data_IF_825170445828
#
_entry.id   IF_825170445828
#
_cell.length_a   1.000
_cell.length_b   1.000
_cell.length_c   1.000
_cell.angle_alpha   90.00
_cell.angle_beta   90.00
_cell.angle_gamma   90.00
#
_symmetry.space_group_name_H-M   'P 1'
#
loop_
_entity.id
_entity.type
_entity.pdbx_description
1 polymer ?
#
# COMPACT_ATOMS: atom_id res chain seq x y z
N UNK A 1 -3.21 18.44 1.79
CA UNK A 1 -2.15 18.06 1.59
C UNK A 1 -2.14 16.17 0.70
N UNK A 2 -1.09 16.46 0.04
CA UNK A 2 -0.57 15.21 -0.96
C UNK A 2 0.69 14.21 -0.50
N UNK A 3 0.83 14.44 0.46
CA UNK A 3 2.30 13.63 0.99
C UNK A 3 1.83 13.27 2.68
N UNK A 4 2.26 12.64 3.13
CA UNK A 4 2.54 12.41 4.62
C UNK A 4 3.62 11.03 4.59
N UNK A 5 4.20 11.44 6.18
CA UNK A 5 5.36 10.66 6.61
C UNK A 5 5.00 9.15 6.24
N UNK A 6 5.57 8.38 5.69
CA UNK A 6 5.07 6.57 5.55
C UNK A 6 6.47 6.19 5.19
N UNK A 7 6.75 4.65 5.41
CA UNK A 7 7.40 4.01 4.70
C UNK A 7 7.26 3.31 3.65
N UNK A 8 7.80 3.43 2.42
CA UNK A 8 7.14 2.53 0.92
C UNK A 8 7.61 1.70 1.05
N UNK A 9 6.98 0.17 0.49
CA UNK A 9 7.06 -0.68 0.10
C UNK A 9 6.57 -1.60 -1.28
N UNK A 10 7.40 -0.79 -2.10
CA UNK A 10 7.10 -1.58 -3.36
C UNK A 10 7.10 -2.76 -3.57
N UNK A 11 6.12 -3.25 -4.64
CA UNK A 11 5.88 -4.54 -5.24
C UNK A 11 5.43 -5.00 -6.34
N UNK A 12 5.82 -5.90 -6.65
CA UNK A 12 5.43 -6.27 -8.31
C UNK A 12 4.33 -6.73 -8.54
N UNK A 13 2.98 -5.52 -9.62
CA UNK A 13 2.00 -6.02 -9.91
C UNK A 13 2.05 -6.95 -10.13
N UNK A 14 2.38 -7.67 -11.06
CA UNK A 14 2.10 -9.03 -11.38
C UNK A 14 2.40 -10.28 -10.52
N UNK A 15 2.06 -10.18 -8.96
CA UNK A 15 2.19 -10.94 -7.87
C UNK A 15 0.74 -11.35 -7.61
N UNK A 16 0.57 -12.60 -7.24
CA UNK A 16 -0.69 -13.72 -7.33
C UNK A 16 -1.13 -12.90 -5.44
N UNK A 17 -2.02 -13.00 -5.20
CA UNK A 17 -2.84 -12.36 -3.99
C UNK A 17 -2.17 -12.84 -2.57
N UNK A 18 -1.78 -14.40 -2.81
CA UNK A 18 -0.82 -14.83 -2.04
C UNK A 18 0.65 -14.27 -1.22
N UNK A 19 0.80 -13.80 -1.94
CA UNK A 19 1.84 -13.38 -2.46
C UNK A 19 2.05 -11.61 -2.00
N UNK A 20 1.09 -11.42 -2.25
CA UNK A 20 0.51 -9.51 -1.63
C UNK A 20 -0.01 -9.56 -0.09
N UNK A 21 -0.65 -10.85 0.17
CA UNK A 21 -0.83 -11.10 1.44
C UNK A 21 0.44 -11.55 2.37
N UNK A 22 1.29 -12.00 1.94
CA UNK A 22 2.70 -12.34 2.72
C UNK A 22 3.12 -10.70 3.29
N UNK A 23 3.38 -10.05 2.17
CA UNK A 23 4.23 -8.68 2.45
C UNK A 23 3.38 -7.69 3.25
N UNK A 24 1.81 -8.05 2.94
CA UNK A 24 0.96 -7.18 4.12
C UNK A 24 1.12 -7.43 5.47
N UNK A 25 1.09 -8.46 5.34
CA UNK A 25 1.34 -9.28 7.07
C UNK A 25 2.46 -8.72 7.56
N UNK A 26 3.84 -9.04 6.79
CA UNK A 26 5.00 -9.00 7.35
C UNK A 26 5.20 -7.60 7.40
N UNK A 27 5.03 -6.54 6.61
CA UNK A 27 5.08 -5.31 7.10
C UNK A 27 3.93 -4.48 8.06
N UNK A 28 2.56 -5.65 8.49
CA UNK A 28 1.68 -4.88 8.63
C UNK A 28 1.14 -3.20 8.10
N UNK A 29 1.09 -3.33 6.66
CA UNK A 29 0.78 -2.26 6.33
C UNK A 29 -0.82 -1.86 6.33
N UNK A 30 -0.66 -0.43 6.38
CA UNK A 30 -1.95 0.51 6.92
C UNK A 30 -2.17 0.65 5.80
N UNK A 31 -2.00 0.98 4.51
CA UNK A 31 -2.67 1.31 3.21
C UNK A 31 -1.79 0.60 2.03
N UNK A 32 -2.59 0.03 0.98
CA UNK A 32 -2.26 0.14 -0.39
C UNK A 32 -2.87 0.85 -1.07
N UNK A 33 -1.61 1.23 -1.78
CA UNK A 33 -1.62 1.91 -3.36
C UNK A 33 -1.84 1.21 -4.29
N UNK A 34 -3.10 0.86 -4.93
CA UNK A 34 -2.89 0.41 -6.74
C UNK A 34 -3.07 1.11 -7.65
N UNK A 35 -3.12 1.01 -9.17
CA UNK A 35 -3.44 1.78 -10.10
C UNK A 35 -4.75 1.59 -10.13
N UNK A 36 -5.26 3.22 -10.89
CA UNK A 36 -6.63 3.03 -11.39
C UNK A 36 -7.60 2.65 -11.65
N UNK A 37 -8.73 1.66 -11.71
CA UNK A 37 -9.57 0.66 -12.17
C UNK A 37 -8.95 -0.68 -11.57
N UNK A 38 -7.85 -0.74 -10.11
CA UNK A 38 -7.56 -2.40 -9.84
C UNK A 38 -8.58 -2.25 -8.82
N UNK A 39 -9.22 -1.65 -8.31
CA UNK A 39 -9.97 -1.89 -7.31
C UNK A 39 -11.64 -1.93 -7.68
N UNK A 40 -12.15 -1.66 -8.90
CA UNK A 40 -13.30 -2.66 -9.74
C UNK A 40 -13.26 -3.83 -10.43
N UNK A 41 -11.57 -3.97 -10.71
CA UNK A 41 -11.49 -5.34 -11.53
C UNK A 41 -10.99 -6.39 -10.00
N UNK A 42 -11.13 -5.73 -9.18
CA UNK A 42 -10.76 -6.83 -8.07
C UNK A 42 -9.36 -7.40 -7.81
N UNK A 43 -8.52 -6.51 -8.18
CA UNK A 43 -7.11 -7.42 -8.64
C UNK A 43 -6.58 -7.97 -6.82
N UNK A 44 -5.42 -8.50 -7.68
CA UNK A 44 -4.65 -9.46 -6.38
C UNK A 44 -4.97 -8.72 -5.32
N UNK A 45 -4.37 -7.65 -5.53
CA UNK A 45 -3.27 -6.88 -4.22
C UNK A 45 -4.72 -5.76 -3.69
N UNK A 46 -6.40 -5.78 -4.17
CA UNK A 46 -6.90 -5.64 -3.30
C UNK A 46 -7.70 -5.86 -2.47
N UNK A 47 -7.82 -7.46 -2.89
CA UNK A 47 -8.66 -9.04 -2.32
C UNK A 47 -7.58 -9.27 -1.33
N UNK A 48 -5.99 -9.21 -0.92
CA UNK A 48 -4.98 -9.00 -0.23
C UNK A 48 -5.24 -8.41 0.60
N UNK A 49 -5.17 -7.05 0.16
CA UNK A 49 -5.40 -5.61 1.38
C UNK A 49 -6.92 -5.87 1.96
N UNK A 50 -8.18 -5.99 1.29
CA UNK A 50 -9.32 -6.92 2.42
C UNK A 50 -8.95 -7.49 3.54
N UNK A 51 -8.45 -8.68 3.09
CA UNK A 51 -8.26 -9.94 3.83
C UNK A 51 -7.69 -9.25 4.97
N UNK A 52 -6.94 -7.91 5.17
CA UNK A 52 -5.57 -7.97 6.12
C UNK A 52 -6.63 -6.61 6.83
N UNK A 53 -7.41 -5.96 6.48
CA UNK A 53 -7.97 -5.11 6.49
C UNK A 53 -7.33 -3.39 6.53
N UNK A 54 -6.26 -3.52 5.70
CA UNK A 54 -5.68 -2.33 5.10
C UNK A 54 -6.53 -1.16 4.27
N UNK A 55 -6.01 -0.07 4.42
CA UNK A 55 -6.85 0.66 3.69
C UNK A 55 -6.62 0.98 2.37
N UNK A 56 -7.31 0.95 1.11
CA UNK A 56 -6.85 0.73 -0.42
C UNK A 56 -7.19 2.29 -0.64
N UNK A 57 -6.48 3.16 -2.06
CA UNK A 57 -6.58 4.05 -2.73
C UNK A 57 -5.52 3.78 -3.90
N UNK A 58 -6.71 3.94 -4.63
CA UNK A 58 -6.23 4.40 -6.14
C UNK A 58 -5.37 5.15 -6.34
N UNK A 59 -3.75 5.48 -7.08
CA UNK A 59 -3.18 6.59 -7.37
C UNK A 59 -2.95 6.70 -9.12
N UNK A 60 -3.12 7.08 -9.13
CA UNK A 60 -3.10 7.51 -10.44
C UNK A 60 -2.78 9.42 -10.83
N UNK A 61 -2.15 9.64 -12.08
CA UNK A 61 -2.17 10.88 -12.79
C UNK A 61 -3.39 11.07 -13.40
N UNK A 62 -4.03 12.30 -13.10
CA UNK A 62 -4.70 12.96 -13.84
C UNK A 62 -4.87 13.46 -14.83
N UNK A 63 -3.46 13.52 -15.63
CA UNK A 63 -3.17 14.77 -16.45
C UNK A 63 -2.98 16.40 -16.08
N UNK A 64 -3.49 16.30 -14.66
CA UNK A 64 -3.06 17.66 -13.88
C UNK A 64 -2.14 17.45 -12.50
N UNK A 65 -2.93 16.59 -11.94
CA UNK A 65 -2.78 16.12 -10.46
C UNK A 65 -2.31 14.74 -10.22
N UNK A 66 -1.48 14.21 -9.18
CA UNK A 66 -1.29 13.13 -8.68
C UNK A 66 -2.78 13.03 -7.98
N UNK A 67 -3.81 11.82 -8.09
CA UNK A 67 -4.95 11.60 -7.27
C UNK A 67 -4.57 10.89 -6.33
N UNK A 68 -5.10 10.85 -5.04
CA UNK A 68 -5.14 9.57 -4.21
C UNK A 68 -6.19 9.48 -3.93
N UNK A 69 -7.12 8.00 -4.90
CA UNK A 69 -8.73 8.46 -4.12
C UNK A 69 -8.64 7.22 -3.94
N UNK A 70 -9.29 7.61 -2.21
CA UNK A 70 -9.56 6.19 -1.25
C UNK A 70 -10.68 5.56 -1.39
N UNK A 71 -10.90 4.55 -1.92
CA UNK A 71 -11.69 3.46 -2.12
C UNK A 71 -12.24 2.59 -1.00
N UNK A 72 -11.02 2.46 0.11
CA UNK A 72 -11.58 1.69 1.36
C UNK A 72 -10.43 2.03 2.62
N UNK A 73 -11.28 2.35 3.64
CA UNK A 73 -10.41 2.96 4.72
C UNK A 73 -9.57 2.06 5.57
N UNK A 74 -10.72 1.13 5.41
CA UNK A 74 -9.99 -0.64 6.38
C UNK A 74 -9.75 0.02 7.76
N UNK A 75 -8.57 -0.45 8.57
CA UNK A 75 -7.74 -0.18 10.09
C UNK A 75 -7.50 1.12 9.87
N UNK A 76 -7.59 1.95 9.14
CA UNK A 76 -7.97 3.90 9.47
C UNK A 76 -8.63 4.07 9.83
N UNK A 77 -9.81 4.02 9.96
CA UNK A 77 -11.38 3.67 10.07
C UNK A 77 -11.39 4.87 11.33
N UNK A 78 -11.25 5.95 11.92
CA UNK A 78 -11.65 6.86 13.13
C UNK A 78 -10.40 6.83 14.06
N UNK A 79 -9.00 6.60 13.00
CA UNK A 79 -7.47 6.83 13.19
C UNK A 79 -7.19 8.46 12.65
N UNK A 80 -7.09 8.71 13.68
CA UNK A 80 -6.63 10.59 13.31
C UNK A 80 -5.12 10.52 13.81
N UNK A 81 -4.37 11.19 12.54
CA UNK A 81 -2.69 11.42 13.45
C UNK A 81 -2.59 12.93 12.88
N UNK A 82 -1.51 13.33 13.23
CA UNK A 82 -1.26 14.95 12.42
C UNK A 82 -0.66 14.29 11.32
N UNK A 83 -0.79 15.46 10.36
CA UNK A 83 0.10 15.47 9.21
C UNK A 83 1.67 15.33 9.64
N UNK A 84 2.98 14.85 9.48
CA UNK A 84 4.29 14.84 10.15
C UNK A 84 5.06 14.78 9.00
N UNK A 85 6.57 15.53 9.39
CA UNK A 85 7.14 15.95 8.32
C UNK A 85 7.98 14.53 8.22
N UNK A 86 8.75 14.14 6.99
CA UNK A 86 9.76 12.98 6.93
C UNK A 86 11.05 13.39 7.69
N UNK A 87 11.61 12.85 8.62
CA UNK A 87 13.07 13.46 9.04
C UNK A 87 14.09 12.28 8.54
N UNK A 88 15.74 13.21 7.97
CA UNK A 88 16.64 12.55 7.79
C UNK A 88 16.78 10.93 8.40
N UNK A 89 16.66 10.61 9.32
CA UNK A 89 16.95 8.98 10.23
C UNK A 89 15.41 8.30 9.48
N UNK A 90 14.98 8.64 8.81
CA UNK A 90 14.02 7.52 8.81
C UNK A 90 13.71 6.53 8.01
N UNK A 91 13.26 5.84 7.81
CA UNK A 91 13.31 4.89 6.57
C UNK A 91 12.32 5.22 5.70
N UNK A 92 12.86 5.47 4.47
CA UNK A 92 12.17 5.90 3.28
C UNK A 92 11.60 4.68 2.77
N UNK A 93 12.19 3.41 2.80
CA UNK A 93 11.87 2.20 1.62
C UNK A 93 12.45 1.20 2.14
N UNK A 94 11.17 -0.23 2.21
CA UNK A 94 11.86 -1.47 2.24
C UNK A 94 11.47 -1.80 1.26
N UNK A 95 12.21 -3.05 1.09
CA UNK A 95 12.58 -4.30 -0.15
C UNK A 95 13.57 -5.57 0.49
N UNK A 96 11.89 -6.57 0.23
CA UNK A 96 12.48 -7.62 0.16
C UNK A 96 13.12 -8.36 -0.87
N UNK A 97 14.37 -8.75 -0.35
CA UNK A 97 15.42 -9.90 -1.30
C UNK A 97 14.32 -11.21 -1.94
N UNK A 98 15.09 -11.52 -2.95
CA UNK A 98 13.88 -12.83 -3.60
C UNK A 98 15.03 -13.74 -3.06
N UNK A 99 14.09 -14.35 -2.33
CA UNK A 99 14.00 -15.48 -0.87
C UNK A 99 14.30 -16.63 -1.85
N UNK A 100 15.66 -17.16 -2.19
CA UNK A 100 15.91 -18.35 -3.05
C UNK A 100 15.44 -20.24 -1.63
N UNK A 101 14.92 -19.86 -0.31
CA UNK A 101 15.07 -20.68 0.21
C UNK A 101 13.79 -20.96 1.15
N UNK A 102 12.77 -20.44 0.66
CA UNK A 102 11.10 -20.22 0.82
C UNK A 102 10.71 -18.35 0.92
N UNK A 103 10.13 -18.47 2.34
CA UNK A 103 9.24 -16.97 2.52
C UNK A 103 10.70 -15.90 3.08
N UNK A 104 10.58 -15.19 2.26
CA UNK A 104 11.87 -13.77 2.18
C UNK A 104 11.96 -13.25 3.91
#
# INVERSE_FOLDING_TARGET
>A
ASWQRAIAAPLNSAYKQSEFEFYIDDLSSAIALVPKGAFAQDAAAVRAARKYQAAIAECYYNGKEVVLDIKEIGKLAGKSSPVLSAQPDDVALVLHTSGTTGRP
#
